data_IF_161394414873
#
_entry.id   IF_161394414873
#
_cell.length_a   1.000
_cell.length_b   1.000
_cell.length_c   1.000
_cell.angle_alpha   90.00
_cell.angle_beta   90.00
_cell.angle_gamma   90.00
#
_symmetry.space_group_name_H-M   'P 1'
#
loop_
_entity.id
_entity.type
_entity.pdbx_description
1 polymer ?
#
# COMPACT_ATOMS: atom_id res chain seq x y z
N UNK A 1 7.85 13.01 31.66
CA UNK A 1 7.05 14.04 32.79
C UNK A 1 7.85 14.99 33.92
N UNK A 2 7.87 16.17 34.40
CA UNK A 2 8.60 16.93 35.28
C UNK A 2 7.92 16.23 36.70
N UNK A 3 8.68 16.27 37.80
CA UNK A 3 7.95 15.33 39.13
C UNK A 3 7.21 16.26 39.91
N UNK A 4 6.72 17.60 39.15
CA UNK A 4 5.86 18.36 39.53
C UNK A 4 4.23 18.04 39.86
N UNK A 5 4.01 16.88 38.28
CA UNK A 5 2.60 16.56 37.59
C UNK A 5 2.05 15.63 38.73
N UNK A 6 0.82 15.99 38.66
CA UNK A 6 -0.14 14.48 39.06
C UNK A 6 -0.24 13.39 38.37
N UNK A 7 -0.75 12.36 39.30
CA UNK A 7 -0.75 11.20 37.90
C UNK A 7 -1.79 11.87 37.30
N UNK A 8 -3.18 12.26 37.29
CA UNK A 8 -4.18 12.94 36.35
C UNK A 8 -3.44 13.48 35.28
N UNK A 9 -2.89 14.59 36.00
CA UNK A 9 -2.03 15.64 34.69
C UNK A 9 -0.90 14.61 33.78
N UNK A 10 -0.42 13.96 34.41
CA UNK A 10 0.28 13.00 33.39
C UNK A 10 -0.27 12.51 32.58
N UNK A 11 -1.23 11.87 33.04
CA UNK A 11 -2.27 11.03 32.17
C UNK A 11 -2.86 11.99 31.20
N UNK A 12 -3.42 13.97 31.48
CA UNK A 12 -3.97 14.55 30.57
C UNK A 12 -2.84 14.70 29.42
N UNK A 13 -1.27 14.91 30.08
CA UNK A 13 -0.21 15.37 28.35
C UNK A 13 0.06 14.47 28.01
N UNK A 14 -0.20 12.65 28.48
CA UNK A 14 -0.20 11.62 27.38
C UNK A 14 -0.88 12.05 26.67
N UNK A 15 -1.98 11.87 26.44
CA UNK A 15 -3.29 11.84 25.36
C UNK A 15 -3.22 13.47 24.88
N UNK A 16 -2.86 14.34 25.32
CA UNK A 16 -2.69 15.73 24.58
C UNK A 16 -1.49 15.46 23.89
N UNK A 17 -0.24 15.00 23.88
CA UNK A 17 0.61 14.81 22.98
C UNK A 17 0.65 13.74 21.83
N UNK A 18 -0.01 12.66 22.44
CA UNK A 18 -0.76 12.03 21.56
C UNK A 18 -1.77 12.14 20.25
N UNK A 19 -2.34 13.38 20.60
CA UNK A 19 -3.54 13.78 19.50
C UNK A 19 -2.83 15.28 18.89
N UNK A 20 -1.87 16.01 19.67
CA UNK A 20 -1.68 17.26 19.31
C UNK A 20 -0.11 16.52 17.82
N UNK A 21 0.81 17.48 17.33
CA UNK A 21 1.66 16.94 16.75
C UNK A 21 2.91 17.62 17.53
N UNK A 22 3.52 16.37 17.69
CA UNK A 22 5.13 16.36 18.09
C UNK A 22 6.00 16.73 17.26
N UNK A 23 7.69 17.43 17.61
CA UNK A 23 8.48 17.36 16.47
C UNK A 23 9.93 16.74 16.88
N UNK A 24 10.52 16.83 16.18
CA UNK A 24 12.08 16.55 16.24
C UNK A 24 13.20 17.50 16.60
N UNK A 25 14.36 16.93 17.80
CA UNK A 25 14.90 18.22 17.68
C UNK A 25 16.38 17.69 18.26
N UNK A 26 17.37 17.13 17.34
CA UNK A 26 18.56 16.54 18.16
C UNK A 26 19.22 17.13 19.47
N UNK A 27 19.48 16.64 20.33
CA UNK A 27 19.96 16.63 21.70
C UNK A 27 21.51 17.96 21.54
N UNK A 28 22.20 17.98 20.57
CA UNK A 28 23.06 19.18 20.75
C UNK A 28 22.63 20.66 20.12
N UNK A 29 21.17 20.95 19.88
CA UNK A 29 20.26 22.00 19.53
C UNK A 29 19.55 22.30 20.72
N UNK A 30 19.66 23.59 21.14
CA UNK A 30 18.93 24.20 21.76
C UNK A 30 17.28 24.81 21.69
N UNK A 31 16.03 23.89 22.34
CA UNK A 31 14.85 24.23 22.09
C UNK A 31 14.44 25.67 21.56
N UNK A 32 13.99 26.03 20.28
CA UNK A 32 13.93 27.04 19.68
C UNK A 32 12.78 28.28 20.59
N UNK A 33 12.76 29.31 20.20
CA UNK A 33 11.75 30.41 20.58
C UNK A 33 10.62 29.94 20.12
N UNK A 34 9.81 31.18 20.97
CA UNK A 34 8.05 30.69 20.84
C UNK A 34 8.08 31.13 19.51
N UNK A 35 8.06 31.41 18.61
CA UNK A 35 7.56 32.34 17.25
C UNK A 35 8.03 31.02 16.00
N UNK A 36 9.51 30.36 16.51
CA UNK A 36 10.09 29.72 15.65
C UNK A 36 9.52 28.70 14.96
N UNK A 37 9.71 28.49 13.61
CA UNK A 37 8.50 27.33 12.86
C UNK A 37 9.02 25.76 13.58
N UNK A 38 8.21 25.55 13.88
CA UNK A 38 8.84 23.41 14.05
C UNK A 38 8.54 22.38 13.07
N UNK A 39 9.69 21.71 13.21
CA UNK A 39 9.31 20.83 11.97
C UNK A 39 8.55 19.52 12.64
N UNK A 40 6.81 20.14 12.34
CA UNK A 40 5.85 19.19 12.99
C UNK A 40 5.77 17.69 12.16
N UNK A 41 5.82 16.81 13.22
CA UNK A 41 5.18 15.08 12.72
C UNK A 41 3.85 15.04 12.60
N UNK A 42 3.85 15.23 11.51
CA UNK A 42 1.54 14.94 11.89
C UNK A 42 1.16 13.19 11.17
N UNK A 43 2.12 12.72 10.21
CA UNK A 43 1.41 11.67 9.83
C UNK A 43 1.14 10.34 10.11
N UNK A 44 2.01 9.77 11.52
CA UNK A 44 1.07 8.91 12.52
C UNK A 44 0.01 8.47 12.22
N UNK A 45 -0.40 9.88 12.82
CA UNK A 45 -2.48 9.50 13.02
C UNK A 45 -3.05 9.30 11.71
N UNK A 46 -2.18 9.39 10.58
CA UNK A 46 -2.96 9.25 9.19
C UNK A 46 -2.06 7.53 8.52
N UNK A 47 -1.18 7.02 8.82
CA UNK A 47 -0.31 5.76 8.64
C UNK A 47 -1.52 4.59 8.96
N UNK A 48 -2.38 4.73 9.92
CA UNK A 48 -3.55 3.55 9.36
C UNK A 48 -4.49 3.55 8.60
N UNK A 49 -5.00 5.20 8.24
CA UNK A 49 -5.72 5.35 7.04
C UNK A 49 -5.14 5.12 6.06
N UNK A 50 -3.86 5.58 5.78
CA UNK A 50 -2.94 5.16 4.45
C UNK A 50 -2.68 4.01 4.47
N UNK A 51 -2.14 3.19 4.99
CA UNK A 51 -2.04 1.45 4.80
C UNK A 51 -3.47 0.57 4.29
N UNK A 52 -4.37 1.08 4.88
CA UNK A 52 -5.68 0.64 4.63
C UNK A 52 -6.16 0.70 3.38
N UNK A 53 -6.17 1.93 2.53
CA UNK A 53 -5.82 2.40 1.55
C UNK A 53 -4.99 1.88 0.21
N UNK A 54 -3.76 1.51 0.76
CA UNK A 54 -2.61 1.28 0.07
C UNK A 54 -3.51 -0.57 0.04
N UNK A 55 -3.80 -1.18 1.03
CA UNK A 55 -4.37 -2.40 1.04
C UNK A 55 -5.03 -2.71 -0.09
N UNK A 56 -6.01 -1.91 0.07
CA UNK A 56 -7.49 -1.88 -0.68
C UNK A 56 -7.19 -1.56 -2.73
N UNK A 57 -6.33 -0.60 -2.73
CA UNK A 57 -5.86 -0.48 -4.15
C UNK A 57 -4.79 -1.78 -4.37
N UNK A 58 -3.79 -2.28 -3.76
CA UNK A 58 -3.31 -3.67 -4.02
C UNK A 58 -3.88 -4.73 -4.46
N UNK A 59 -5.32 -4.34 -3.88
CA UNK A 59 -6.39 -5.94 -4.08
C UNK A 59 -6.80 -5.26 -5.44
N UNK A 60 -7.17 -3.82 -5.99
CA UNK A 60 -8.05 -3.70 -7.35
C UNK A 60 -7.28 -4.14 -8.62
N UNK A 61 -6.01 -4.72 -8.92
CA UNK A 61 -5.64 -5.23 -10.23
C UNK A 61 -6.43 -6.71 -10.26
N UNK A 62 -6.66 -7.35 -8.88
CA UNK A 62 -7.12 -8.62 -8.68
C UNK A 62 -8.58 -8.99 -8.95
N UNK A 63 -9.54 -7.88 -8.87
CA UNK A 63 -10.99 -7.57 -9.15
C UNK A 63 -11.48 -7.42 -10.24
N UNK A 64 -10.19 -6.57 -10.99
CA UNK A 64 -10.00 -6.49 -12.55
C UNK A 64 -9.90 -7.39 -13.11
N UNK A 65 -9.09 -8.18 -13.12
CA UNK A 65 -8.31 -9.49 -13.67
C UNK A 65 -9.60 -10.48 -13.37
N UNK A 66 -10.39 -10.62 -12.13
CA UNK A 66 -11.71 -11.47 -12.16
C UNK A 66 -12.33 -11.31 -13.03
N UNK A 67 -12.87 -9.81 -12.67
CA UNK A 67 -14.16 -9.62 -13.37
C UNK A 67 -14.03 -9.17 -15.33
N UNK A 68 -12.79 -8.97 -15.48
CA UNK A 68 -12.38 -9.35 -16.65
C UNK A 68 -12.28 -11.01 -17.39
N UNK A 69 -11.91 -11.64 -16.68
CA UNK A 69 -11.66 -12.78 -16.82
C UNK A 69 -12.92 -13.65 -16.93
N UNK A 70 -14.07 -13.29 -16.21
CA UNK A 70 -15.52 -14.20 -16.39
C UNK A 70 -15.89 -13.56 -17.86
N UNK A 71 -15.45 -12.49 -18.24
CA UNK A 71 -16.49 -11.97 -19.11
C UNK A 71 -15.60 -12.70 -20.51
N UNK A 72 -14.62 -13.03 -20.49
CA UNK A 72 -13.96 -14.29 -21.43
C UNK A 72 -14.45 -15.20 -21.48
N UNK A 73 -15.16 -15.81 -20.78
CA UNK A 73 -15.85 -16.81 -20.93
C UNK A 73 -15.50 -18.29 -20.63
N UNK A 74 -14.00 -17.96 -20.49
CA UNK A 74 -13.05 -19.23 -19.98
C UNK A 74 -12.53 -19.27 -18.55
N UNK A 75 -12.91 -19.62 -17.31
CA UNK A 75 -12.68 -19.74 -16.29
C UNK A 75 -11.56 -20.50 -15.70
N UNK A 76 -9.95 -20.13 -16.48
CA UNK A 76 -9.08 -21.49 -16.17
C UNK A 76 -8.97 -21.93 -14.77
N UNK A 77 -9.22 -21.02 -14.19
CA UNK A 77 -8.50 -20.99 -12.46
C UNK A 77 -9.52 -22.21 -11.95
N UNK A 78 -11.03 -22.32 -12.47
CA UNK A 78 -11.65 -23.15 -12.16
C UNK A 78 -11.52 -25.02 -12.79
N UNK A 79 -11.27 -24.71 -14.26
CA UNK A 79 -10.37 -26.42 -14.80
C UNK A 79 -9.16 -26.44 -14.17
N UNK A 80 -8.55 -25.47 -13.46
CA UNK A 80 -7.13 -26.06 -12.90
C UNK A 80 -6.95 -26.54 -11.68
N UNK A 81 -8.27 -26.15 -10.93
CA UNK A 81 -8.57 -26.48 -9.50
C UNK A 81 -9.48 -27.99 -9.55
N UNK A 82 -10.66 -27.92 -11.07
CA UNK A 82 -10.99 -29.28 -11.10
C UNK A 82 -9.68 -30.73 -11.29
N UNK A 83 -8.57 -30.00 -12.44
CA UNK A 83 -7.76 -31.33 -12.41
C UNK A 83 -6.82 -31.32 -11.26
N UNK A 84 -7.06 -30.49 -10.56
CA UNK A 84 -5.84 -30.84 -9.33
C UNK A 84 -6.81 -31.33 -7.69
N UNK A 85 -8.01 -30.85 -8.17
CA UNK A 85 -8.82 -31.89 -7.04
C UNK A 85 -8.33 -33.39 -6.58
N UNK A 86 -8.53 -33.85 -5.30
CA UNK A 86 -8.45 -35.34 -5.06
C UNK A 86 -9.81 -36.11 -5.93
N UNK A 87 -10.77 -35.64 -6.01
CA UNK A 87 -11.78 -35.91 -7.11
C UNK A 87 -11.52 -36.15 -8.40
N UNK A 88 -10.66 -36.07 -9.24
CA UNK A 88 -10.10 -36.46 -10.21
C UNK A 88 -9.29 -37.63 -10.45
N UNK A 89 -9.31 -38.40 -8.92
CA UNK A 89 -8.57 -39.50 -8.78
C UNK A 89 -9.31 -40.65 -8.53
N UNK A 90 -10.34 -40.49 -8.57
CA UNK A 90 -11.90 -41.88 -9.11
C UNK A 90 -11.98 -41.58 -9.85
N UNK A 91 -11.93 -42.86 -10.74
CA UNK A 91 -12.19 -42.99 -11.51
C UNK A 91 -13.63 -43.03 -12.13
N UNK A 92 -14.74 -43.14 -11.44
CA UNK A 92 -15.79 -42.39 -11.79
C UNK A 92 -16.13 -40.77 -11.92
N UNK A 93 -15.67 -40.14 -10.69
CA UNK A 93 -15.74 -38.75 -11.32
C UNK A 93 -14.52 -38.24 -12.37
N UNK A 94 -13.68 -39.07 -12.71
CA UNK A 94 -12.69 -38.57 -13.71
C UNK A 94 -13.62 -38.60 -14.95
N UNK A 95 -14.47 -38.51 -15.29
CA UNK A 95 -15.09 -39.43 -16.66
C UNK A 95 -15.79 -37.99 -16.73
N UNK A 96 -16.83 -37.96 -15.20
CA UNK A 96 -17.83 -36.56 -15.52
C UNK A 96 -16.94 -35.03 -15.44
N UNK A 97 -15.38 -35.04 -14.96
CA UNK A 97 -14.55 -33.63 -14.85
C UNK A 97 -13.80 -33.73 -16.64
N UNK A 98 -13.81 -34.68 -17.05
CA UNK A 98 -13.02 -34.89 -18.21
C UNK A 98 -14.15 -34.35 -19.35
N UNK A 99 -15.51 -34.61 -19.24
CA UNK A 99 -16.76 -34.49 -20.27
C UNK A 99 -17.02 -33.00 -20.41
N UNK A 100 -16.70 -32.52 -19.24
CA UNK A 100 -17.11 -30.89 -18.80
C UNK A 100 -15.65 -30.07 -19.21
N UNK A 101 -14.57 -30.60 -19.04
CA UNK A 101 -13.58 -30.01 -19.71
C UNK A 101 -13.35 -29.59 -20.69
N UNK A 102 -14.11 -30.84 -21.55
CA UNK A 102 -14.18 -31.13 -23.27
C UNK A 102 -15.22 -30.18 -23.58
N UNK A 103 -16.40 -29.81 -23.07
CA UNK A 103 -17.45 -29.41 -23.40
C UNK A 103 -17.15 -27.74 -23.15
N UNK A 104 -16.11 -27.56 -22.47
CA UNK A 104 -15.76 -25.83 -22.15
C UNK A 104 -14.61 -25.42 -23.28
N UNK A 105 -13.62 -26.64 -23.74
CA UNK A 105 -13.16 -26.01 -24.80
C UNK A 105 -13.66 -26.33 -26.10
N UNK A 106 -14.22 -27.18 -26.32
CA UNK A 106 -15.30 -26.92 -27.68
C UNK A 106 -16.30 -25.65 -27.69
N UNK A 107 -16.71 -24.97 -26.17
CA UNK A 107 -16.93 -23.98 -26.34
C UNK A 107 -16.37 -22.48 -26.96
N UNK A 108 -15.08 -22.75 -26.36
CA UNK A 108 -13.68 -22.06 -26.93
C UNK A 108 -13.77 -21.50 -28.20
N UNK A 109 -13.52 -23.11 -28.55
CA UNK A 109 -12.92 -23.29 -30.31
C UNK A 109 -14.07 -22.83 -31.25
N UNK A 110 -15.57 -22.98 -30.92
CA UNK A 110 -16.70 -22.81 -31.76
C UNK A 110 -16.92 -21.30 -31.58
N UNK A 111 -16.89 -20.82 -30.30
CA UNK A 111 -16.72 -18.94 -30.53
C UNK A 111 -15.49 -18.71 -31.49
N UNK A 112 -14.04 -19.51 -31.49
CA UNK A 112 -12.99 -18.70 -32.25
C UNK A 112 -13.73 -19.21 -33.89
N UNK A 113 -13.92 -20.10 -34.57
CA UNK A 113 -14.74 -20.80 -35.16
C UNK A 113 -15.38 -19.31 -36.18
N UNK A 114 -16.42 -19.54 -35.11
CA UNK A 114 -17.51 -18.48 -35.88
C UNK A 114 -17.13 -16.76 -36.43
N UNK A 115 -16.06 -16.49 -35.08
CA UNK A 115 -15.31 -15.21 -35.60
C UNK A 115 -14.38 -15.13 -36.92
N UNK A 116 -14.02 -16.20 -36.84
CA UNK A 116 -13.04 -16.20 -38.30
C UNK A 116 -13.58 -16.20 -39.93
N UNK A 117 -15.19 -17.17 -39.65
CA UNK A 117 -15.64 -17.69 -40.86
C UNK A 117 -16.51 -16.68 -41.37
N UNK A 118 -16.64 -15.02 -40.92
CA UNK A 118 -17.69 -13.84 -41.25
C UNK A 118 -17.12 -13.21 -41.96
N UNK A 119 -15.87 -12.38 -41.99
CA UNK A 119 -15.26 -11.16 -42.70
C UNK A 119 -14.16 -11.50 -43.10
N UNK A 120 -13.60 -10.94 -44.54
CA UNK A 120 -12.85 -9.89 -45.35
C UNK A 120 -13.10 -9.11 -44.87
N UNK A 121 -12.15 -8.11 -45.36
CA UNK A 121 -11.72 -6.58 -45.44
C UNK A 121 -12.64 -5.88 -44.23
N UNK A 122 -11.95 -5.16 -43.60
CA UNK A 122 -11.99 -4.00 -43.76
C UNK A 122 -11.37 -3.19 -42.42
N UNK A 123 -10.32 -2.03 -43.22
CA UNK A 123 -9.44 -1.60 -41.91
C UNK A 123 -10.03 -0.45 -40.73
N UNK A 124 -9.04 -0.47 -40.45
CA UNK A 124 -9.13 0.86 -39.08
C UNK A 124 -7.81 0.71 -38.01
N UNK A 125 -6.77 1.23 -38.51
CA UNK A 125 -5.66 1.44 -37.67
C UNK A 125 -6.04 2.31 -36.19
N UNK A 126 -6.84 1.61 -35.59
CA UNK A 126 -6.83 1.60 -33.85
C UNK A 126 -5.18 0.91 -33.08
N UNK A 127 -4.30 1.70 -32.66
CA UNK A 127 -3.03 1.23 -32.79
C UNK A 127 -2.60 0.46 -30.65
N UNK A 128 -4.46 -0.21 -31.10
CA UNK A 128 -4.29 -1.13 -29.41
C UNK A 128 -4.87 -2.46 -30.32
N UNK A 129 -4.08 -3.49 -29.29
CA UNK A 129 -4.23 -4.90 -29.79
C UNK A 129 -5.37 -5.62 -28.99
N UNK A 130 -6.39 -5.10 -29.17
CA UNK A 130 -7.74 -5.40 -28.75
C UNK A 130 -8.54 -5.81 -29.81
N UNK A 131 -8.21 -7.31 -30.22
CA UNK A 131 -8.80 -7.94 -31.42
C UNK A 131 -8.98 -8.76 -31.08
N UNK A 132 -10.70 -9.72 -30.68
CA UNK A 132 -11.19 -10.80 -30.25
C UNK A 132 -10.83 -11.61 -31.40
N UNK A 133 -9.91 -11.66 -32.91
CA UNK A 133 -10.33 -12.12 -33.73
C UNK A 133 -8.83 -13.57 -33.94
N UNK A 134 -8.47 -13.29 -32.74
CA UNK A 134 -6.80 -14.75 -32.91
C UNK A 134 -6.90 -15.20 -31.46
N UNK A 135 -7.84 -15.07 -30.75
CA UNK A 135 -7.88 -16.10 -29.34
C UNK A 135 -6.66 -15.54 -28.39
N UNK A 136 -6.01 -14.63 -28.58
CA UNK A 136 -5.04 -13.72 -28.03
C UNK A 136 -5.49 -12.75 -26.58
N UNK A 137 -7.12 -12.69 -26.78
CA UNK A 137 -7.72 -11.50 -26.00
C UNK A 137 -7.33 -12.25 -24.42
N UNK A 138 -6.97 -13.24 -24.10
CA UNK A 138 -6.74 -13.54 -22.57
C UNK A 138 -5.25 -13.67 -22.40
N UNK A 139 -4.23 -13.78 -23.23
CA UNK A 139 -2.95 -13.32 -22.71
C UNK A 139 -2.97 -12.05 -23.23
N UNK A 140 -3.33 -11.19 -23.82
CA UNK A 140 -3.22 -9.50 -23.52
C UNK A 140 -4.16 -9.23 -22.50
N UNK A 141 -4.91 -9.64 -22.10
CA UNK A 141 -5.60 -9.10 -20.71
C UNK A 141 -4.74 -9.26 -19.91
N UNK A 142 -4.35 -10.35 -19.70
CA UNK A 142 -3.20 -11.34 -18.90
C UNK A 142 -2.25 -10.04 -18.69
N UNK A 143 -1.51 -9.52 -19.82
CA UNK A 143 0.06 -8.90 -19.80
C UNK A 143 -0.75 -6.93 -19.64
N UNK A 144 -2.19 -6.91 -19.79
CA UNK A 144 -2.27 -5.42 -19.48
C UNK A 144 -2.81 -5.59 -18.01
N UNK A 145 -3.17 -7.04 -17.20
CA UNK A 145 -3.22 -6.78 -15.77
C UNK A 145 -1.72 -6.65 -15.14
N UNK A 146 -0.79 -7.37 -15.79
CA UNK A 146 -0.01 -7.36 -15.27
C UNK A 146 1.11 -6.29 -15.19
N UNK A 147 0.77 -5.29 -16.04
CA UNK A 147 1.60 -3.98 -16.28
C UNK A 147 0.49 -3.23 -15.36
N UNK A 148 -0.55 -3.36 -14.96
CA UNK A 148 -1.23 -2.64 -14.19
C UNK A 148 -0.73 -2.64 -12.68
N UNK A 149 -0.58 -4.27 -12.57
CA UNK A 149 -0.04 -4.62 -11.00
C UNK A 149 1.48 -3.97 -10.78
N UNK A 150 2.23 -3.26 -11.90
CA UNK A 150 3.86 -2.92 -11.87
C UNK A 150 2.97 -1.41 -11.43
N UNK A 151 1.95 -1.01 -12.46
CA UNK A 151 1.65 0.51 -12.16
C UNK A 151 1.52 0.74 -10.75
N UNK A 152 0.46 0.04 -10.43
CA UNK A 152 -0.16 0.08 -9.07
C UNK A 152 1.31 0.22 -7.53
N UNK A 153 2.31 -0.94 -8.09
CA UNK A 153 2.91 -1.33 -7.28
C UNK A 153 4.05 0.05 -7.27
N UNK A 154 4.41 0.68 -8.39
CA UNK A 154 5.16 2.02 -8.64
C UNK A 154 4.61 3.16 -7.61
N UNK A 155 2.87 3.09 -8.16
CA UNK A 155 1.95 4.17 -7.92
C UNK A 155 2.32 4.24 -6.09
N UNK A 156 1.90 3.01 -5.11
CA UNK A 156 1.96 2.79 -3.81
C UNK A 156 3.48 3.46 -3.61
N UNK A 157 4.33 3.37 -4.04
CA UNK A 157 5.31 3.55 -3.87
C UNK A 157 5.77 5.67 -3.66
N UNK A 158 5.13 5.73 -4.74
CA UNK A 158 5.13 7.60 -5.11
C UNK A 158 4.25 8.32 -4.03
N UNK A 159 2.82 7.49 -3.80
CA UNK A 159 1.92 7.52 -2.51
C UNK A 159 2.81 7.70 -0.93
N UNK A 160 3.35 6.54 -0.76
CA UNK A 160 3.75 6.73 0.37
C UNK A 160 5.01 7.74 0.53
N UNK A 161 6.18 7.94 -0.78
CA UNK A 161 6.96 8.98 -0.45
C UNK A 161 6.03 10.19 -0.53
N UNK A 162 4.93 10.94 -1.31
CA UNK A 162 4.24 11.92 -0.79
C UNK A 162 3.47 12.48 0.69
N UNK A 163 3.45 10.88 1.08
CA UNK A 163 2.78 10.95 2.74
C UNK A 163 3.88 11.02 3.44
N UNK A 164 4.75 10.72 3.24
CA UNK A 164 6.44 10.97 4.83
C UNK A 164 6.66 12.52 4.78
N UNK A 165 6.36 13.14 3.27
CA UNK A 165 6.90 14.25 2.71
C UNK A 165 8.16 14.47 2.65
N UNK A 166 9.33 13.39 2.00
CA UNK A 166 10.58 13.15 1.95
C UNK A 166 10.60 12.73 0.91
N UNK A 167 11.63 12.90 0.07
CA UNK A 167 12.34 11.93 -0.86
C UNK A 167 13.09 10.15 -0.55
N UNK A 168 11.77 9.47 -0.17
CA UNK A 168 11.28 8.41 -0.07
C UNK A 168 12.08 7.60 -1.28
N UNK A 169 12.53 7.78 -2.24
CA UNK A 169 13.22 7.51 -3.73
C UNK A 169 14.60 7.13 -3.32
N UNK A 170 15.12 7.69 -2.69
CA UNK A 170 16.53 7.67 -2.41
C UNK A 170 16.80 6.69 -0.70
N UNK A 171 15.48 7.22 0.52
CA UNK A 171 15.80 6.58 1.10
C UNK A 171 16.17 4.99 1.12
N UNK A 172 15.45 3.96 0.41
CA UNK A 172 16.16 2.70 0.44
C UNK A 172 17.66 2.60 0.13
N UNK A 173 18.34 3.43 -0.73
CA UNK A 173 19.16 3.43 -1.12
C UNK A 173 20.39 4.39 0.14
N UNK A 174 19.74 5.34 0.40
CA UNK A 174 20.44 6.12 1.51
C UNK A 174 21.14 5.01 2.77
N UNK A 175 19.72 4.53 3.29
CA UNK A 175 19.82 3.73 4.01
C UNK A 175 21.21 2.83 3.97
N UNK A 176 20.88 2.04 3.29
CA UNK A 176 21.89 0.80 2.51
C UNK A 176 23.57 1.48 2.49
N UNK A 177 23.89 2.47 1.93
CA UNK A 177 24.77 3.35 1.78
C UNK A 177 25.18 3.58 3.35
N UNK A 178 24.58 4.71 4.39
CA UNK A 178 24.63 4.43 5.50
C UNK A 178 25.06 3.15 6.54
N UNK A 179 24.66 2.11 5.97
CA UNK A 179 24.84 1.16 6.37
C UNK A 179 26.36 0.28 6.54
N UNK A 180 26.59 0.58 4.72
CA UNK A 180 27.74 0.07 4.38
C UNK A 180 28.89 1.01 5.18
N UNK A 181 28.37 2.42 4.77
CA UNK A 181 29.45 3.35 5.64
C UNK A 181 29.73 3.43 7.23
N UNK A 182 28.60 2.49 8.15
CA UNK A 182 28.75 2.43 9.62
C UNK A 182 28.55 3.68 10.12
N UNK A 183 27.17 4.39 9.36
CA UNK A 183 26.76 6.12 9.97
C UNK A 183 25.78 5.31 10.57
N UNK A 184 25.65 6.16 11.60
CA UNK A 184 24.14 5.96 12.04
C UNK A 184 22.95 6.77 11.79
N UNK A 185 22.01 5.61 11.18
CA UNK A 185 20.71 6.49 10.87
C UNK A 185 20.08 6.79 11.26
N UNK A 186 20.06 7.26 13.08
CA UNK A 186 19.56 7.81 13.86
C UNK A 186 19.58 9.54 13.75
N UNK A 187 20.39 9.54 12.89
CA UNK A 187 20.71 11.23 12.77
C UNK A 187 19.89 12.12 11.99
N UNK A 188 19.12 10.96 11.06
CA UNK A 188 18.56 12.00 9.86
C UNK A 188 17.00 12.10 10.62
N UNK A 189 16.29 11.83 11.41
CA UNK A 189 15.61 12.77 12.13
C UNK A 189 14.04 12.42 11.48
N UNK A 190 14.07 11.60 10.32
CA UNK A 190 13.17 11.00 9.45
C UNK A 190 11.98 10.13 10.15
N UNK A 191 12.74 9.24 11.19
CA UNK A 191 11.72 8.10 12.21
C UNK A 191 12.21 8.32 13.89
N UNK A 192 12.04 9.55 14.53
CA UNK A 192 12.80 9.34 16.28
C UNK A 192 12.01 8.91 17.20
N UNK A 193 12.78 8.10 17.39
CA UNK A 193 12.32 7.50 18.84
C UNK A 193 11.56 8.01 19.85
N UNK A 194 11.91 9.73 19.70
CA UNK A 194 12.26 10.66 21.05
C UNK A 194 11.86 11.75 20.47
N UNK A 195 10.36 12.64 20.68
CA UNK A 195 9.74 13.76 20.00
C UNK A 195 9.16 15.01 21.34
N UNK A 196 9.49 15.82 21.06
CA UNK A 196 9.26 17.04 21.86
C UNK A 196 7.54 17.54 21.54
N UNK A 197 6.79 17.67 22.78
CA UNK A 197 5.71 18.46 22.48
C UNK A 197 5.67 19.14 23.45
N UNK A 198 4.77 20.37 22.64
CA UNK A 198 4.47 21.39 23.20
C UNK A 198 2.80 21.76 23.49
N UNK A 199 2.89 22.27 24.89
CA UNK A 199 1.21 22.16 25.63
C UNK A 199 1.01 23.21 25.83
N UNK A 200 -0.21 23.81 25.75
CA UNK A 200 -0.38 25.38 26.77
C UNK A 200 -1.29 24.81 27.92
N UNK A 201 -1.43 25.54 28.73
CA UNK A 201 -2.01 25.67 30.12
C UNK A 201 -2.76 26.62 30.63
N UNK A 202 -4.13 26.94 30.97
CA UNK A 202 -4.56 28.46 31.30
C UNK A 202 -5.08 27.84 32.82
N UNK A 203 -4.35 28.76 33.59
CA UNK A 203 -4.62 29.37 34.98
C UNK A 203 -5.24 30.15 35.65
N UNK A 204 -5.89 30.34 36.35
CA UNK A 204 -6.60 31.37 36.66
C UNK A 204 -5.26 32.54 37.66
N UNK A 205 -5.29 33.44 37.19
CA UNK A 205 -4.08 35.11 37.34
C UNK A 205 -2.63 34.77 36.37
N UNK A 206 -2.77 34.02 35.56
CA UNK A 206 -1.79 33.80 34.58
C UNK A 206 -2.09 33.25 33.22
N UNK A 207 -2.69 33.80 32.05
CA UNK A 207 -3.65 33.62 31.08
C UNK A 207 -3.09 32.17 30.33
N UNK A 208 -1.82 32.50 29.91
CA UNK A 208 -1.33 31.14 29.11
C UNK A 208 0.10 30.85 29.50
N UNK A 209 -0.22 29.33 30.65
CA UNK A 209 1.50 28.86 31.01
C UNK A 209 1.94 27.48 29.95
N UNK A 210 3.03 27.66 29.34
CA UNK A 210 3.38 26.87 28.24
C UNK A 210 4.34 25.85 29.03
N UNK A 211 4.68 24.16 28.45
CA UNK A 211 5.27 23.05 29.18
C UNK A 211 5.49 22.46 27.42
N UNK A 212 6.92 22.42 27.48
CA UNK A 212 7.61 21.30 26.30
C UNK A 212 7.88 20.17 26.95
N UNK A 213 7.47 19.17 26.92
CA UNK A 213 7.85 17.76 27.06
C UNK A 213 8.47 16.77 26.18
N UNK A 214 9.25 15.72 26.52
CA UNK A 214 9.78 14.75 25.66
C UNK A 214 9.20 13.21 26.14
N UNK A 215 8.56 13.40 24.90
CA UNK A 215 7.96 11.81 24.68
C UNK A 215 8.04 10.85 23.89
N UNK A 216 8.46 9.42 24.09
CA UNK A 216 8.62 8.62 23.58
C UNK A 216 7.75 8.14 22.24
N UNK A 217 7.64 7.55 21.29
CA UNK A 217 7.10 7.24 20.58
C UNK A 217 7.32 5.73 20.39
N UNK A 218 6.30 5.01 21.18
CA UNK A 218 6.74 3.44 20.98
C UNK A 218 6.17 2.66 19.55
N UNK A 219 5.28 3.24 18.88
CA UNK A 219 4.98 2.92 17.53
C UNK A 219 6.05 2.86 16.49
N UNK A 220 7.12 3.85 16.97
CA UNK A 220 8.20 3.93 15.64
C UNK A 220 9.25 2.87 16.15
N UNK A 221 9.47 2.57 17.27
CA UNK A 221 9.87 0.91 17.83
C UNK A 221 10.10 -0.33 16.53
N UNK A 222 8.80 -0.07 16.31
CA UNK A 222 7.88 -1.11 15.23
C UNK A 222 8.47 -0.91 13.81
N UNK A 223 8.44 0.75 13.82
CA UNK A 223 8.26 1.34 12.44
C UNK A 223 9.75 0.77 11.92
N UNK A 224 10.59 0.61 12.76
CA UNK A 224 12.24 0.60 12.73
C UNK A 224 12.59 -0.52 12.14
N UNK A 225 11.82 -1.76 12.36
CA UNK A 225 12.47 -3.01 12.46
C UNK A 225 11.69 -3.35 11.03
#
# INVERSE_FOLDING_TARGET
>A
TPNEFNDQWIKYTDDYCWLQNSYFLPFNENIPEIDAPRPLIAYYQWVPFILLLQAFLFYLPTVVWRLLSDTAGVNIHSMTKMINSKDYLNPEKRSTTVKFLVRHMDKYFTIKNRFNGKHGKKGTSTCCFIGKRHGNFLAVLNLVCKVLYVTNAVGQIFLLNAFLGTAFHVYGFDVIDDFIHNRDWTVNGRFPRVTLCDFKVRRLGHNVQRYTVQCVLPVNMFNEK
#
